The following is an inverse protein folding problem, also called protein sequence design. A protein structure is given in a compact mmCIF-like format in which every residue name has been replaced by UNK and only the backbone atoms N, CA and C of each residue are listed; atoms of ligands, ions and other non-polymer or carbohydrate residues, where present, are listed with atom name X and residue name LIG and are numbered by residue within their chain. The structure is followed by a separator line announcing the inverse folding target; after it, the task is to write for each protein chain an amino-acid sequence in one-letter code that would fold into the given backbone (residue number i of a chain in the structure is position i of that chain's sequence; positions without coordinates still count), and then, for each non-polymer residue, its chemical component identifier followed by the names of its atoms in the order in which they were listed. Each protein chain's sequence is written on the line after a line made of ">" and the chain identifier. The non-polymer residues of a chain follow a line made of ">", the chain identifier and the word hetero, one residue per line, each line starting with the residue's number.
data_IF_643862746469
#
_entry.id   IF_643862746469
#
_cell.length_a   1.000
_cell.length_b   1.000
_cell.length_c   1.000
_cell.angle_alpha   90.00
_cell.angle_beta   90.00
_cell.angle_gamma   90.00
#
_symmetry.space_group_name_H-M   'P 1'
#
loop_
_entity.id
_entity.type
_entity.pdbx_description
1 polymer ?
#
# COMPACT_ATOMS: atom_id res chain seq x y z
N UNK A 1 20.72 8.41 12.09
CA UNK A 1 19.95 8.66 10.90
C UNK A 1 19.79 7.70 10.43
N UNK A 2 19.76 6.59 10.87
CA UNK A 2 19.21 5.05 9.42
C UNK A 2 17.87 5.15 9.13
N UNK A 3 17.35 6.53 9.50
CA UNK A 3 15.63 6.37 8.62
C UNK A 3 16.58 6.56 6.98
N UNK A 4 17.28 8.41 7.12
CA UNK A 4 17.66 8.24 5.52
C UNK A 4 19.02 7.67 5.11
N UNK A 5 19.03 6.66 5.79
CA UNK A 5 20.27 5.69 5.19
C UNK A 5 19.30 4.70 4.46
N UNK A 6 18.36 3.97 5.17
CA UNK A 6 17.36 3.38 4.59
C UNK A 6 17.10 3.69 3.34
N UNK A 7 16.20 4.66 3.44
CA UNK A 7 15.39 5.29 2.45
C UNK A 7 16.40 5.66 1.61
N UNK A 8 17.55 6.39 1.23
CA UNK A 8 18.23 6.69 0.36
C UNK A 8 19.17 5.63 -0.27
N UNK A 9 19.39 4.07 0.50
CA UNK A 9 19.57 2.67 0.14
C UNK A 9 18.65 2.31 -0.72
N UNK A 10 17.61 2.36 0.13
CA UNK A 10 16.17 2.05 -1.14
C UNK A 10 16.04 2.78 -2.57
N UNK A 11 16.43 3.90 -2.38
CA UNK A 11 16.57 4.67 -3.60
C UNK A 11 17.90 3.72 -4.35
N UNK A 12 18.90 4.19 -4.03
CA UNK A 12 19.69 3.42 -5.03
C UNK A 12 19.55 1.99 -5.19
N UNK A 13 19.17 1.04 -4.49
CA UNK A 13 18.72 -0.23 -4.21
C UNK A 13 17.57 -0.43 -5.93
N UNK A 14 17.07 0.62 -5.92
CA UNK A 14 15.78 0.35 -6.25
C UNK A 14 15.56 1.11 -7.98
N UNK A 15 16.89 1.99 -8.12
CA UNK A 15 17.67 2.61 -9.49
C UNK A 15 16.75 3.68 -9.58
N UNK A 16 16.84 4.30 -8.64
CA UNK A 16 16.05 5.12 -8.33
C UNK A 16 16.03 6.67 -8.65
N UNK A 17 16.07 7.01 -9.25
CA UNK A 17 14.84 7.72 -8.61
C UNK A 17 13.52 7.42 -8.61
N UNK A 18 13.50 6.34 -7.86
CA UNK A 18 12.10 5.99 -8.05
C UNK A 18 11.82 4.18 -8.00
N UNK A 19 11.48 3.88 -7.07
CA UNK A 19 10.56 2.54 -7.46
C UNK A 19 9.88 2.34 -8.69
N UNK A 20 10.14 1.24 -9.33
CA UNK A 20 9.60 0.44 -10.19
C UNK A 20 8.38 1.41 -10.97
N UNK A 21 8.27 1.75 -12.26
CA UNK A 21 6.90 2.40 -12.78
C UNK A 21 6.38 0.79 -13.26
N UNK A 22 4.73 0.74 -13.52
CA UNK A 22 4.21 -0.05 -14.22
C UNK A 22 4.76 -1.58 -13.30
N UNK A 23 4.76 -1.13 -11.57
CA UNK A 23 4.61 -2.27 -11.09
C UNK A 23 3.84 -1.99 -9.80
N UNK A 24 3.68 -3.29 -9.08
CA UNK A 24 2.94 -3.71 -7.39
C UNK A 24 4.03 -3.77 -6.97
N UNK A 25 4.31 -2.64 -5.43
CA UNK A 25 5.14 -2.99 -4.49
C UNK A 25 4.05 -2.87 -3.21
N UNK A 26 4.40 -4.12 -2.14
CA UNK A 26 3.83 -3.74 -0.87
C UNK A 26 4.77 -3.49 0.39
N UNK A 27 4.13 -2.74 0.85
CA UNK A 27 5.31 -2.01 1.64
C UNK A 27 4.24 -2.71 3.14
N UNK A 28 5.06 -3.42 3.44
CA UNK A 28 4.40 -4.54 5.14
C UNK A 28 5.24 -4.36 6.35
N UNK A 29 4.72 -4.55 7.61
CA UNK A 29 5.14 -4.41 8.29
C UNK A 29 3.95 -4.32 9.44
N UNK A 30 4.49 -4.25 11.26
CA UNK A 30 3.80 -4.08 12.40
C UNK A 30 3.32 -2.44 12.10
N UNK A 31 1.94 -2.21 13.09
CA UNK A 31 1.44 -1.13 13.34
C UNK A 31 2.70 0.34 13.60
N UNK A 32 2.31 1.22 13.22
CA UNK A 32 3.43 2.41 13.62
C UNK A 32 4.60 2.33 13.07
N UNK A 33 5.13 1.88 12.30
CA UNK A 33 6.76 0.87 11.66
C UNK A 33 6.73 2.05 10.74
N UNK A 34 6.17 2.89 10.08
CA UNK A 34 6.82 4.16 9.41
C UNK A 34 6.14 3.76 7.62
N UNK A 35 5.24 2.78 7.53
CA UNK A 35 4.82 2.65 6.39
C UNK A 35 4.55 3.73 5.65
N UNK A 36 3.46 4.65 6.13
CA UNK A 36 3.07 5.42 5.39
C UNK A 36 3.88 5.86 4.95
N UNK A 37 4.43 6.91 6.23
CA UNK A 37 5.33 7.94 6.00
C UNK A 37 6.81 7.38 5.13
N UNK A 38 7.10 6.33 4.48
CA UNK A 38 7.66 5.98 3.35
C UNK A 38 7.14 5.83 2.00
N UNK A 39 6.05 5.81 2.19
CA UNK A 39 4.55 5.91 1.11
C UNK A 39 4.98 7.14 0.57
N UNK A 40 4.67 8.02 1.77
CA UNK A 40 4.50 9.55 1.61
C UNK A 40 5.93 10.55 1.15
N UNK A 41 7.00 9.91 1.34
CA UNK A 41 8.18 10.10 0.91
C UNK A 41 8.23 9.89 -0.57
N UNK A 42 7.41 8.82 -0.70
CA UNK A 42 7.84 8.60 -2.30
C UNK A 42 6.81 9.33 -3.32
N UNK A 43 5.97 9.40 -2.74
CA UNK A 43 4.96 10.48 -3.72
C UNK A 43 5.53 12.10 -3.57
N UNK A 44 6.52 12.60 -2.49
CA UNK A 44 7.08 13.88 -2.24
C UNK A 44 7.99 14.36 -3.00
N UNK A 45 8.78 13.04 -3.75
CA UNK A 45 9.39 12.77 -4.22
C UNK A 45 9.39 12.92 -6.05
N UNK A 46 8.26 11.72 -6.04
CA UNK A 46 7.45 12.07 -7.56
C UNK A 46 7.01 12.84 -7.75
N UNK A 47 6.47 13.98 -6.58
CA UNK A 47 5.92 15.09 -6.98
C UNK A 47 6.95 16.26 -7.97
N UNK A 48 8.37 16.38 -7.56
CA UNK A 48 9.77 17.16 -7.68
C UNK A 48 10.36 16.23 -8.73
N UNK A 49 9.45 15.67 -9.37
CA UNK A 49 9.56 15.37 -10.63
C UNK A 49 8.68 15.51 -11.75
N UNK A 50 7.74 16.30 -11.11
CA UNK A 50 6.25 16.73 -12.06
C UNK A 50 5.79 15.86 -11.78
N UNK A 51 5.29 14.34 -11.27
CA UNK A 51 4.41 13.10 -11.20
C UNK A 51 3.17 13.74 -10.74
N UNK A 52 2.20 12.77 -11.24
CA UNK A 52 0.60 13.56 -10.29
C UNK A 52 1.00 11.93 -9.39
N UNK A 53 0.34 12.09 -8.41
CA UNK A 53 -0.07 10.94 -7.01
C UNK A 53 -1.14 11.05 -7.37
N UNK A 54 -1.83 9.75 -6.19
CA UNK A 54 -3.26 9.55 -5.94
C UNK A 54 -2.79 8.80 -4.35
N UNK A 55 -4.12 8.75 -3.66
CA UNK A 55 -3.83 8.15 -2.66
C UNK A 55 -5.19 7.61 -1.98
N UNK A 56 -5.22 6.29 -2.27
CA UNK A 56 -6.61 5.83 -1.54
C UNK A 56 -6.75 5.39 0.08
N UNK A 57 -7.10 6.43 0.48
CA UNK A 57 -6.60 6.09 2.23
C UNK A 57 -8.24 5.56 2.67
N UNK A 58 -8.36 3.76 2.78
CA UNK A 58 -8.99 3.22 3.19
C UNK A 58 -9.24 2.99 4.83
N UNK A 59 -8.09 2.77 5.24
CA UNK A 59 -8.23 3.46 6.97
C UNK A 59 -8.82 4.98 7.08
N UNK A 60 -9.29 6.05 6.77
CA UNK A 60 -9.62 7.57 6.73
C UNK A 60 -8.86 7.84 7.58
N UNK A 61 -7.06 7.93 7.81
CA UNK A 61 -6.36 7.96 8.63
C UNK A 61 -5.48 8.87 8.42
N UNK A 62 -5.78 9.69 6.63
CA UNK A 62 -4.35 10.22 6.42
C UNK A 62 -4.32 12.01 7.21
N UNK A 63 -3.19 12.03 7.42
CA UNK A 63 -3.26 13.50 8.22
C UNK A 63 -2.69 14.56 7.05
N UNK A 64 -3.40 15.36 6.74
CA UNK A 64 -2.68 15.99 6.14
C UNK A 64 -1.47 17.08 6.40
N UNK A 65 -1.91 17.74 7.37
CA UNK A 65 -0.32 18.00 8.02
C UNK A 65 0.77 17.71 8.05
N UNK A 66 0.79 16.49 8.57
CA UNK A 66 1.82 15.48 8.56
C UNK A 66 2.60 15.33 7.36
N UNK A 67 1.49 14.86 5.97
CA UNK A 67 1.56 14.83 4.33
C UNK A 67 2.86 15.84 3.93
N UNK A 68 1.81 16.99 4.24
CA UNK A 68 2.95 18.50 4.06
C UNK A 68 4.28 18.76 4.63
N UNK A 69 4.33 17.98 5.90
CA UNK A 69 5.82 18.12 6.60
C UNK A 69 7.03 17.25 5.56
N UNK A 70 6.01 15.87 5.36
CA UNK A 70 7.22 15.49 4.58
C UNK A 70 7.20 15.76 3.21
N UNK A 71 7.30 17.31 2.47
CA UNK A 71 7.37 17.56 1.10
C UNK A 71 6.20 17.02 0.37
N UNK A 72 4.98 16.66 0.96
CA UNK A 72 3.88 16.32 -0.16
C UNK A 72 2.95 17.81 -0.13
N UNK A 73 2.96 17.87 -1.57
CA UNK A 73 1.65 18.54 -1.91
C UNK A 73 0.48 18.03 -2.06
N UNK A 74 -0.28 18.47 -1.04
CA UNK A 74 -1.76 17.44 -1.01
C UNK A 74 -2.81 18.18 -1.65
N UNK A 75 -2.40 19.90 -2.46
CA UNK A 75 -3.19 20.19 -3.18
C UNK A 75 -3.22 19.10 -4.63
N UNK A 76 -2.19 19.02 -4.73
CA UNK A 76 -1.78 18.15 -6.22
C UNK A 76 -1.88 16.92 -5.91
N UNK A 77 -2.49 16.19 -4.88
CA UNK A 77 -2.49 14.71 -4.78
C UNK A 77 -4.41 14.35 -4.49
N UNK A 78 -4.50 13.38 -5.64
CA UNK A 78 -5.70 12.83 -5.88
C UNK A 78 -6.20 11.97 -3.74
N UNK A 79 -6.67 12.38 -3.32
CA UNK A 79 -7.05 11.16 -2.41
C UNK A 79 -8.40 11.36 -2.33
N UNK A 80 -9.06 9.70 -2.04
CA UNK A 80 -10.17 9.30 -1.79
C UNK A 80 -10.29 8.38 -0.60
N UNK A 81 -11.35 8.54 0.08
CA UNK A 81 -11.46 7.77 1.22
C UNK A 81 -13.12 7.02 0.76
N UNK A 82 -12.84 5.25 0.18
CA UNK A 82 -13.68 4.45 -0.06
C UNK A 82 -14.41 3.80 1.02
N UNK A 83 -15.52 3.50 1.27
CA UNK A 83 -16.41 3.01 2.21
C UNK A 83 -16.12 1.32 2.44
N UNK A 84 -15.92 0.43 1.26
CA UNK A 84 -15.47 -0.77 1.36
C UNK A 84 -14.39 -0.96 0.19
N UNK A 85 -13.92 -2.51 0.30
CA UNK A 85 -12.88 -2.65 -0.54
C UNK A 85 -12.80 -2.59 -2.10
N UNK A 86 -13.94 -2.93 -2.19
CA UNK A 86 -14.76 -3.22 -4.11
C UNK A 86 -14.40 -1.72 -4.62
N UNK A 87 -15.03 -0.83 -3.99
CA UNK A 87 -14.46 0.42 -3.89
C UNK A 87 -13.43 1.04 -4.30
N UNK A 88 -12.54 0.80 -2.83
CA UNK A 88 -11.04 1.13 -3.04
C UNK A 88 -10.34 0.19 -4.16
N UNK A 89 -10.48 -1.16 -4.83
CA UNK A 89 -9.68 -1.57 -5.55
C UNK A 89 -10.68 -1.20 -7.51
N UNK A 90 -11.86 -0.49 -7.36
CA UNK A 90 -12.62 0.11 -8.47
C UNK A 90 -11.79 1.37 -8.79
N UNK A 91 -11.71 2.10 -7.71
CA UNK A 91 -10.46 3.64 -7.83
C UNK A 91 -9.66 3.23 -8.30
N UNK A 92 -8.49 2.40 -7.29
CA UNK A 92 -7.30 2.22 -8.05
C UNK A 92 -7.28 1.52 -9.20
N UNK A 93 -8.04 0.32 -10.09
CA UNK A 93 -8.15 -0.14 -11.33
C UNK A 93 -8.33 1.06 -12.46
N UNK A 94 -9.31 2.25 -11.81
CA UNK A 94 -9.65 3.11 -12.53
C UNK A 94 -8.16 4.10 -13.04
N UNK A 95 -7.90 4.72 -11.92
CA UNK A 95 -6.89 5.55 -11.83
C UNK A 95 -5.46 4.67 -12.44
N UNK A 96 -5.28 3.41 -12.40
CA UNK A 96 -4.30 2.77 -13.26
C UNK A 96 -4.38 2.80 -14.59
N UNK A 97 -5.89 2.65 -14.98
CA UNK A 97 -6.35 2.62 -16.73
C UNK A 97 -5.89 3.88 -16.74
N UNK A 98 -5.93 4.99 -16.80
CA UNK A 98 -6.49 6.58 -16.99
C UNK A 98 -5.19 7.20 -17.39
N UNK A 99 -3.88 6.31 -16.95
CA UNK A 99 -2.74 6.81 -17.89
C UNK A 99 -1.92 7.60 -16.82
N UNK A 100 -2.83 8.48 -16.17
CA UNK A 100 -2.47 10.09 -15.56
C UNK A 100 -1.76 9.95 -14.03
N UNK A 101 -1.80 8.78 -13.74
CA UNK A 101 -1.54 8.69 -12.48
C UNK A 101 0.04 7.81 -12.31
N UNK A 102 1.30 8.61 -11.87
CA UNK A 102 2.25 7.99 -11.70
C UNK A 102 2.84 7.29 -10.50
N UNK A 103 2.10 7.73 -9.30
CA UNK A 103 2.26 6.75 -8.38
C UNK A 103 1.32 6.82 -7.77
N UNK A 104 0.28 5.57 -7.38
CA UNK A 104 -0.80 5.22 -6.63
C UNK A 104 -0.39 4.29 -5.10
N UNK A 105 -1.21 5.08 -4.37
CA UNK A 105 -0.72 4.33 -2.62
C UNK A 105 -2.53 4.22 -2.64
N UNK A 106 -2.70 2.69 -1.84
CA UNK A 106 -3.44 1.95 -1.64
C UNK A 106 -3.23 1.77 0.18
N UNK A 107 -3.67 2.14 1.11
CA UNK A 107 -3.55 2.66 2.65
C UNK A 107 -4.77 2.37 3.49
N UNK A 108 -5.09 1.06 3.99
CA UNK A 108 -4.14 -0.38 4.03
C UNK A 108 -4.89 -1.22 3.35
N UNK A 109 -4.47 -2.37 2.78
CA UNK A 109 -5.20 -3.41 2.69
C UNK A 109 -5.78 -4.19 3.52
N UNK A 110 -5.58 -4.11 5.26
CA UNK A 110 -6.20 -4.67 6.20
C UNK A 110 -7.89 -3.73 6.21
N UNK A 111 -7.60 -2.73 6.00
CA UNK A 111 -9.44 -2.10 6.14
C UNK A 111 -9.89 -1.55 4.45
N UNK A 112 -9.54 -2.71 3.71
CA UNK A 112 -10.21 -3.08 2.59
C UNK A 112 -11.01 -4.17 2.64
N UNK A 113 -12.59 -3.99 3.64
CA UNK A 113 -13.41 -5.20 4.24
C UNK A 113 -14.14 -4.77 2.89
N UNK A 114 -14.70 -6.49 2.45
CA UNK A 114 -15.63 -6.79 1.43
C UNK A 114 -16.72 -6.15 1.90
N UNK A 115 -17.72 -5.61 0.92
CA UNK A 115 -18.84 -5.06 1.06
C UNK A 115 -20.21 -5.92 1.94
N UNK A 116 -19.91 -7.25 1.88
CA UNK A 116 -20.95 -8.39 2.11
C UNK A 116 -20.49 -8.28 3.20
N UNK A 117 -19.15 -8.18 4.23
CA UNK A 117 -19.16 -8.45 5.18
C UNK A 117 -19.19 -6.87 6.21
N UNK A 118 -19.18 -6.02 5.43
CA UNK A 118 -19.90 -4.96 6.37
C UNK A 118 -21.31 -4.90 6.46
N UNK A 119 -22.14 -5.45 4.95
CA UNK A 119 -23.97 -5.64 5.16
C UNK A 119 -24.61 -6.61 6.25
N UNK A 120 -23.77 -7.80 6.35
CA UNK A 120 -24.05 -9.19 7.08
C UNK A 120 -23.93 -9.04 8.06
N UNK A 121 -24.77 -9.56 8.93
CA UNK A 121 -25.15 -9.90 10.18
C UNK A 121 -24.45 -10.93 10.72
N UNK A 122 -24.64 -10.23 11.62
CA UNK A 122 -23.51 -10.49 13.27
C UNK A 122 -23.52 -12.01 13.30
N UNK A 123 -22.55 -13.04 13.02
CA UNK A 123 -22.45 -14.60 12.75
C UNK A 123 -22.39 -14.91 11.23
N UNK A 124 -22.44 -14.12 10.13
CA UNK A 124 -22.34 -14.78 9.14
C UNK A 124 -20.69 -15.06 8.45
N UNK A 125 -20.77 -15.91 8.09
CA UNK A 125 -19.40 -16.20 8.02
C UNK A 125 -18.60 -16.03 6.90
N UNK A 126 -17.59 -14.72 6.46
CA UNK A 126 -17.47 -14.88 5.06
C UNK A 126 -15.87 -14.99 4.84
N UNK A 127 -15.55 -15.93 5.51
CA UNK A 127 -14.31 -16.76 5.59
C UNK A 127 -13.89 -16.95 3.90
N UNK A 128 -12.86 -15.97 3.69
CA UNK A 128 -11.34 -15.61 2.85
C UNK A 128 -12.31 -14.64 1.78
N UNK A 129 -13.45 -13.58 1.81
CA UNK A 129 -14.09 -12.85 0.85
C UNK A 129 -13.10 -12.24 0.68
N UNK A 130 -12.13 -11.39 1.53
CA UNK A 130 -11.06 -10.44 1.74
C UNK A 130 -9.50 -10.85 0.97
N UNK A 131 -9.41 -12.02 1.00
CA UNK A 131 -8.11 -12.90 -0.01
C UNK A 131 -8.52 -12.84 -1.71
N UNK A 132 -10.32 -13.55 -1.50
CA UNK A 132 -10.50 -13.56 -2.67
C UNK A 132 -10.55 -12.23 -3.95
N UNK A 133 -10.97 -11.25 -2.82
CA UNK A 133 -11.77 -10.06 -3.64
C UNK A 133 -9.95 -9.03 -3.98
N UNK A 134 -9.32 -9.52 -3.32
CA UNK A 134 -7.53 -9.40 -3.58
C UNK A 134 -7.04 -10.03 -4.63
N UNK A 135 -7.36 -11.30 -4.81
CA UNK A 135 -6.80 -12.20 -5.97
C UNK A 135 -7.14 -11.64 -7.17
N UNK A 136 -8.72 -11.27 -6.94
CA UNK A 136 -9.39 -10.69 -8.29
C UNK A 136 -9.32 -9.63 -8.71
N UNK A 137 -8.86 -8.86 -7.87
CA UNK A 137 -8.40 -7.20 -8.01
C UNK A 137 -7.57 -7.01 -8.50
N UNK A 138 -6.41 -7.81 -8.06
CA UNK A 138 -4.97 -7.83 -8.46
C UNK A 138 -4.77 -8.59 -9.54
N UNK A 139 -5.39 -9.38 -10.06
CA UNK A 139 -5.35 -9.93 -11.43
C UNK A 139 -6.01 -8.78 -12.52
N UNK A 140 -6.62 -8.46 -12.22
CA UNK A 140 -7.22 -7.18 -12.97
C UNK A 140 -6.28 -6.32 -13.29
N UNK A 141 -5.84 -5.90 -12.04
CA UNK A 141 -4.79 -4.39 -12.28
C UNK A 141 -3.63 -4.94 -12.52
N UNK A 142 -2.85 -6.07 -12.30
CA UNK A 142 -1.79 -6.42 -13.27
C UNK A 142 -2.07 -6.65 -14.93
N UNK A 143 -3.00 -6.53 -15.05
CA UNK A 143 -3.38 -6.98 -16.88
C UNK A 143 -3.06 -5.17 -17.51
N UNK A 144 -3.33 -4.12 -16.53
CA UNK A 144 -3.53 -3.00 -16.95
C UNK A 144 -2.31 -2.29 -16.46
N UNK A 145 -1.82 -2.26 -15.39
CA UNK A 145 -0.14 -2.31 -14.87
C UNK A 145 0.73 -2.09 -15.88
N UNK A 146 1.07 -3.02 -16.50
CA UNK A 146 2.00 -3.49 -17.34
C UNK A 146 1.78 -2.15 -18.62
N UNK A 147 0.91 -2.13 -18.89
CA UNK A 147 0.30 -1.02 -19.93
C UNK A 147 0.05 0.63 -19.76
N UNK A 148 0.51 0.72 -18.60
CA UNK A 148 0.79 2.22 -17.55
C UNK A 148 2.34 2.15 -17.24
N UNK A 149 2.68 3.66 -16.84
CA UNK A 149 3.62 3.94 -16.17
C UNK A 149 3.45 4.01 -14.89
N UNK A 150 2.05 3.45 -14.32
CA UNK A 150 2.09 4.10 -12.66
C UNK A 150 2.91 2.64 -12.07
N UNK A 151 3.67 3.20 -10.69
CA UNK A 151 3.91 2.54 -9.59
C UNK A 151 2.72 2.42 -8.56
N UNK A 152 2.42 0.84 -8.07
CA UNK A 152 1.13 1.35 -6.83
C UNK A 152 1.70 0.33 -5.93
N UNK A 153 1.54 1.32 -4.70
CA UNK A 153 1.98 0.76 -3.81
C UNK A 153 0.79 0.31 -2.67
N UNK A 154 0.63 -1.15 -2.17
CA UNK A 154 -0.05 -1.23 -1.17
C UNK A 154 0.68 -1.87 0.20
N UNK A 155 -0.15 -0.98 1.07
CA UNK A 155 0.47 -0.26 2.38
C UNK A 155 -0.29 -1.97 2.98
N UNK A 156 0.11 -2.75 3.97
CA UNK A 156 -0.11 -4.14 4.60
C UNK A 156 0.42 -3.94 5.85
N UNK A 157 -0.49 -4.95 6.85
CA UNK A 157 -0.35 -5.17 8.36
C UNK A 157 0.68 -6.40 8.41
N UNK A 158 1.49 -6.87 8.98
CA UNK A 158 1.73 -7.92 9.84
C UNK A 158 0.19 -8.78 11.17
N UNK A 159 0.11 -9.82 10.58
CA UNK A 159 -0.79 -10.93 11.54
C UNK A 159 -0.30 -11.84 11.97
N UNK A 160 -0.37 -12.09 13.71
CA UNK A 160 0.18 -13.27 13.80
C UNK A 160 -0.77 -14.57 13.37
N UNK A 161 -0.41 -15.29 12.86
CA UNK A 161 -1.27 -16.57 12.73
C UNK A 161 -0.88 -17.43 14.28
N UNK A 162 -2.02 -18.18 14.40
CA UNK A 162 -2.51 -19.36 15.53
C UNK A 162 -2.33 -20.50 15.26
N UNK A 163 -1.31 -21.43 16.05
CA UNK A 163 -1.59 -22.20 16.08
C UNK A 163 -0.04 -22.63 14.80
N UNK A 164 0.87 -22.21 14.52
CA UNK A 164 1.39 -22.25 13.70
C UNK A 164 2.87 -23.06 14.74
N UNK A 165 3.39 -24.11 14.38
CA UNK A 165 4.15 -25.46 15.05
C UNK A 165 5.16 -25.02 14.48
N UNK A 166 5.80 -24.65 13.23
CA UNK A 166 6.75 -24.50 12.35
C UNK A 166 6.98 -23.53 12.05
N UNK A 167 8.32 -22.99 11.42
CA UNK A 167 8.44 -21.66 10.61
C UNK A 167 7.81 -20.17 11.14
N UNK A 168 7.39 -18.59 10.66
CA UNK A 168 7.17 -17.68 11.70
C UNK A 168 5.64 -17.41 11.12
N UNK A 169 4.90 -17.34 12.35
CA UNK A 169 3.59 -16.95 12.42
C UNK A 169 3.18 -15.57 11.86
N UNK A 170 4.07 -15.11 11.76
CA UNK A 170 4.27 -13.86 11.01
C UNK A 170 3.37 -13.94 9.56
N UNK A 171 2.05 -13.55 9.35
CA UNK A 171 1.35 -13.23 8.13
C UNK A 171 0.67 -12.07 7.54
N UNK A 172 0.62 -11.64 6.16
CA UNK A 172 0.17 -10.17 5.71
C UNK A 172 -1.56 -10.36 5.53
N UNK A 173 -2.33 -9.29 5.71
CA UNK A 173 -3.63 -9.37 5.57
C UNK A 173 -3.89 -9.27 3.93
N UNK A 174 -5.14 -10.05 3.95
CA UNK A 174 -5.49 -10.46 2.54
C UNK A 174 -5.26 -11.20 1.57
N UNK A 175 -4.60 -12.42 2.25
CA UNK A 175 -4.09 -13.51 1.60
C UNK A 175 -2.62 -13.59 1.37
N UNK A 176 -2.51 -14.58 0.08
CA UNK A 176 -1.18 -14.34 -0.32
C UNK A 176 -0.84 -13.66 -1.74
N UNK A 177 -2.59 -13.41 -2.18
CA UNK A 177 -2.30 -12.70 -3.65
C UNK A 177 -0.91 -11.62 -3.93
N UNK A 178 -0.79 -10.26 -2.78
CA UNK A 178 0.07 -9.58 -2.73
C UNK A 178 1.39 -10.24 -2.78
N UNK A 179 1.75 -11.27 -2.44
CA UNK A 179 3.10 -12.11 -2.60
C UNK A 179 3.70 -12.47 -4.08
N UNK A 180 1.63 -12.82 -4.40
CA UNK A 180 2.65 -13.51 -5.94
C UNK A 180 2.48 -12.02 -7.08
N UNK A 181 1.99 -11.10 -6.80
CA UNK A 181 1.49 -10.26 -7.94
C UNK A 181 2.45 -8.89 -7.78
N UNK A 182 2.80 -8.81 -6.23
CA UNK A 182 3.92 -7.75 -6.05
C UNK A 182 5.38 -8.07 -6.79
N UNK A 183 5.99 -6.73 -7.58
CA UNK A 183 7.56 -7.20 -7.52
C UNK A 183 8.55 -6.72 -6.63
N UNK A 184 8.14 -6.13 -5.87
CA UNK A 184 8.54 -5.66 -4.75
C UNK A 184 8.26 -5.96 -3.08
N UNK A 185 8.46 -6.64 -2.33
CA UNK A 185 7.88 -6.49 -1.22
C UNK A 185 9.42 -6.08 -0.25
N UNK A 186 8.50 -4.59 0.98
CA UNK A 186 9.06 -4.08 1.57
C UNK A 186 8.70 -4.19 3.17
N UNK A 187 9.82 -4.80 3.97
CA UNK A 187 9.39 -5.32 4.98
C UNK A 187 9.85 -3.97 6.18
N UNK A 188 9.11 -3.27 6.65
CA UNK A 188 9.75 -1.85 7.73
C UNK A 188 9.20 -2.61 8.83
N UNK A 189 10.27 -2.34 9.94
CA UNK A 189 10.36 -2.65 11.35
C UNK A 189 10.66 -1.32 11.79
N UNK A 190 10.65 -1.02 13.20
CA UNK A 190 11.20 -0.23 14.04
C UNK A 190 12.55 -1.40 14.75
N UNK A 191 13.27 -0.05 14.16
CA UNK A 191 14.75 -0.89 14.80
C UNK A 191 14.49 -0.09 16.63
N UNK A 192 15.27 -0.53 17.64
CA UNK A 192 14.65 -0.41 18.76
C UNK A 192 15.39 0.65 19.39
N UNK A 193 15.00 1.49 19.95
CA UNK A 193 15.53 2.81 20.46
C UNK A 193 16.99 1.84 20.80
N UNK A 194 17.73 3.17 20.72
CA UNK A 194 19.11 2.93 21.47
C UNK A 194 19.39 3.44 22.43
N UNK A 195 19.19 2.82 23.53
CA UNK A 195 19.53 3.01 24.76
C UNK A 195 21.04 3.36 24.85
N UNK A 196 20.83 4.89 25.29
CA UNK A 196 22.45 5.63 25.87
C UNK A 196 22.26 5.09 27.03
#
# INVERSE_FOLDING_TARGET
>A
DVYKRQSLSLDVALGIGGLPKGRIVEIYGPESSGKTTLALHVIAEAQKKGGTCAFVDAEHALDPVYAKKLGVNTDEMLISQPDNGEQALEIADTLVNSNAIDVLVVDSVAALVPRAEIEGDMGDHHVGLQARLMSQALRKITGSIQKSNTLVIFINQIRMKIGVMFGSPETTTGGNALKFYSSVRLDIRRIGAIKD
#
